data_IF_963184238495
#
_entry.id   IF_963184238495
#
_cell.length_a   1.000
_cell.length_b   1.000
_cell.length_c   1.000
_cell.angle_alpha   90.00
_cell.angle_beta   90.00
_cell.angle_gamma   90.00
#
_symmetry.space_group_name_H-M   'P 1'
#
loop_
_entity.id
_entity.type
_entity.pdbx_description
1 polymer ?
#
# COMPACT_ATOMS: atom_id res chain seq x y z
N UNK A 1 23.93 4.12 -72.36
CA UNK A 1 22.89 3.22 -71.62
C UNK A 1 23.02 3.60 -70.16
N UNK A 2 22.06 4.09 -69.58
CA UNK A 2 22.66 4.04 -67.85
C UNK A 2 21.68 3.74 -66.89
N UNK A 3 21.12 2.45 -66.73
CA UNK A 3 19.57 2.05 -65.79
C UNK A 3 19.36 2.74 -64.54
N UNK A 4 18.56 2.99 -64.37
CA UNK A 4 18.49 3.42 -62.82
C UNK A 4 17.62 2.50 -62.41
N UNK A 5 18.15 1.91 -60.88
CA UNK A 5 17.30 0.92 -59.96
C UNK A 5 16.28 1.80 -59.46
N UNK A 6 14.97 1.62 -59.70
CA UNK A 6 14.53 2.53 -58.29
C UNK A 6 14.23 1.68 -57.30
N UNK A 7 14.33 1.72 -56.03
CA UNK A 7 14.53 1.22 -54.71
C UNK A 7 12.94 1.15 -54.24
N UNK A 8 11.82 1.01 -54.40
CA UNK A 8 10.59 1.08 -53.60
C UNK A 8 10.85 0.59 -51.70
N UNK A 9 11.21 1.50 -51.22
CA UNK A 9 10.83 0.71 -49.54
C UNK A 9 9.48 0.82 -48.96
N UNK A 10 8.82 -0.24 -49.40
CA UNK A 10 7.58 -0.69 -48.87
C UNK A 10 7.50 -0.86 -47.07
N UNK A 11 7.20 0.25 -46.77
CA UNK A 11 6.83 0.27 -45.38
C UNK A 11 6.32 -0.47 -44.96
N UNK A 12 6.25 -1.55 -44.35
CA UNK A 12 5.55 -2.58 -44.08
C UNK A 12 5.03 -1.90 -42.40
N UNK A 13 3.67 -1.41 -42.49
CA UNK A 13 3.27 -0.72 -41.13
C UNK A 13 2.61 -2.46 -40.56
N UNK A 14 3.31 -2.57 -39.33
CA UNK A 14 2.83 -3.51 -38.59
C UNK A 14 1.65 -3.14 -37.79
N UNK A 15 0.59 -3.68 -37.89
CA UNK A 15 -0.50 -3.52 -37.31
C UNK A 15 -0.09 -4.39 -35.41
N UNK A 16 0.05 -2.76 -35.00
CA UNK A 16 0.26 -2.95 -33.26
C UNK A 16 -1.43 -3.45 -33.27
N UNK A 17 -0.74 -4.79 -32.29
CA UNK A 17 -2.05 -5.84 -31.91
C UNK A 17 -2.90 -4.60 -31.31
N UNK A 18 -4.05 -4.74 -31.90
CA UNK A 18 -5.22 -3.76 -30.93
C UNK A 18 -5.04 -4.49 -29.64
N UNK A 19 -4.60 -3.98 -28.25
CA UNK A 19 -5.41 -4.22 -27.26
C UNK A 19 -6.95 -4.64 -27.51
N UNK A 20 -7.41 -5.52 -27.14
CA UNK A 20 -9.02 -6.12 -26.69
C UNK A 20 -9.20 -4.92 -25.84
N UNK A 21 -9.84 -3.84 -26.08
CA UNK A 21 -10.53 -3.13 -25.12
C UNK A 21 -12.09 -4.06 -24.66
N UNK A 22 -11.20 -4.17 -23.28
CA UNK A 22 -12.68 -4.70 -22.76
C UNK A 22 -13.57 -4.25 -22.70
N UNK A 23 -15.32 -4.37 -23.24
CA UNK A 23 -16.00 -3.50 -22.61
C UNK A 23 -16.18 -3.31 -21.59
N UNK A 24 -15.81 -4.00 -20.68
CA UNK A 24 -15.89 -4.13 -19.09
C UNK A 24 -15.17 -3.50 -17.95
N UNK A 25 -15.60 -3.02 -16.81
CA UNK A 25 -14.54 -2.65 -15.79
C UNK A 25 -13.70 -4.14 -15.49
N UNK A 26 -12.48 -3.79 -15.21
CA UNK A 26 -12.15 -4.78 -14.35
C UNK A 26 -11.28 -4.37 -13.75
N UNK A 27 -11.31 -4.55 -11.91
CA UNK A 27 -10.45 -4.69 -11.32
C UNK A 27 -9.14 -5.83 -10.81
N UNK A 28 -8.31 -4.92 -10.96
CA UNK A 28 -6.96 -5.42 -10.76
C UNK A 28 -6.14 -5.46 -9.05
N UNK A 29 -6.26 -7.01 -8.36
CA UNK A 29 -6.17 -7.45 -7.20
C UNK A 29 -4.78 -7.07 -6.42
N UNK A 30 -4.45 -6.14 -5.52
CA UNK A 30 -3.16 -6.59 -4.89
C UNK A 30 -3.49 -7.35 -3.85
N UNK A 31 -2.46 -8.55 -3.63
CA UNK A 31 -2.51 -9.37 -2.53
C UNK A 31 -1.19 -9.23 -1.99
N UNK A 32 -1.15 -9.76 -0.47
CA UNK A 32 0.26 -9.55 0.61
C UNK A 32 -0.32 -9.38 1.75
N UNK A 33 1.15 -9.03 2.48
CA UNK A 33 1.13 -8.85 3.80
C UNK A 33 1.58 -7.54 4.59
N UNK A 34 1.34 -6.82 5.51
CA UNK A 34 2.17 -6.16 6.04
C UNK A 34 2.56 -6.24 7.76
N UNK A 35 3.99 -6.39 7.91
CA UNK A 35 4.54 -6.31 8.93
C UNK A 35 4.83 -4.87 9.56
N UNK A 36 4.50 -4.60 10.88
CA UNK A 36 4.88 -3.73 11.84
C UNK A 36 5.08 -3.89 12.73
N UNK A 37 6.34 -2.98 12.95
CA UNK A 37 6.97 -2.81 14.52
C UNK A 37 6.77 -1.43 14.69
N UNK A 38 5.73 -0.86 15.59
CA UNK A 38 6.40 0.63 16.60
C UNK A 38 7.06 0.48 17.12
N UNK A 39 8.06 0.70 17.35
CA UNK A 39 9.73 0.65 18.08
C UNK A 39 9.67 2.04 18.82
N UNK A 40 10.58 2.19 19.60
CA UNK A 40 10.53 3.61 20.43
C UNK A 40 10.20 5.06 19.97
N UNK A 41 11.06 4.67 19.17
CA UNK A 41 11.64 6.33 17.79
C UNK A 41 11.09 6.40 16.88
N UNK A 42 10.62 5.61 15.83
CA UNK A 42 9.73 5.50 14.76
C UNK A 42 8.79 3.64 14.75
N UNK A 43 7.68 4.30 13.51
CA UNK A 43 6.87 3.04 13.07
C UNK A 43 8.00 2.52 11.90
N UNK A 44 8.36 0.89 11.97
CA UNK A 44 8.94 0.56 11.16
C UNK A 44 8.10 -0.75 10.50
N UNK A 45 7.95 -0.78 9.02
CA UNK A 45 6.70 -1.98 8.26
C UNK A 45 8.14 -2.04 7.21
N UNK A 46 7.53 -3.79 6.88
CA UNK A 46 7.73 -4.42 5.78
C UNK A 46 6.60 -5.04 5.20
N UNK A 47 6.44 -5.05 3.41
CA UNK A 47 5.42 -5.40 3.08
C UNK A 47 5.67 -6.66 2.04
N UNK A 48 4.84 -7.17 1.54
CA UNK A 48 5.21 -8.46 0.91
C UNK A 48 4.45 -8.80 0.16
N UNK A 49 4.17 -8.95 -1.38
CA UNK A 49 3.73 -8.61 -2.65
C UNK A 49 3.15 -10.50 -2.34
N UNK A 50 1.71 -10.59 -2.41
CA UNK A 50 1.44 -12.38 -3.03
C UNK A 50 0.71 -12.03 -3.95
N UNK A 51 1.06 -12.50 -5.00
CA UNK A 51 0.35 -12.58 -6.45
C UNK A 51 -1.17 -13.45 -6.06
N UNK A 52 -2.16 -12.87 -6.29
CA UNK A 52 -3.57 -14.11 -5.39
C UNK A 52 -4.03 -14.76 -6.78
N UNK A 53 -3.91 -13.96 -7.85
CA UNK A 53 -4.56 -14.62 -9.63
C UNK A 53 -3.70 -14.06 -10.53
N UNK A 54 -3.78 -14.17 -11.67
CA UNK A 54 -3.33 -13.69 -12.66
C UNK A 54 -3.47 -12.25 -13.02
N UNK A 55 -3.91 -11.62 -12.79
CA UNK A 55 -5.00 -10.26 -12.64
C UNK A 55 -4.12 -9.60 -11.47
N UNK A 56 -3.07 -9.98 -10.84
CA UNK A 56 -2.68 -9.55 -9.57
C UNK A 56 -1.83 -8.24 -10.15
N UNK A 57 -1.76 -7.80 -9.37
CA UNK A 57 -0.49 -6.10 -9.04
C UNK A 57 -0.31 -5.82 -7.79
N UNK A 58 1.34 -5.71 -7.68
CA UNK A 58 1.93 -5.21 -6.60
C UNK A 58 1.50 -4.31 -5.30
N UNK A 59 1.26 -4.82 -4.26
CA UNK A 59 0.44 -3.77 -3.42
C UNK A 59 1.10 -2.05 -3.47
N UNK A 60 0.76 -1.40 -3.65
CA UNK A 60 1.19 -0.20 -3.55
C UNK A 60 1.05 0.71 -1.84
N UNK A 61 2.15 1.65 -2.14
CA UNK A 61 2.36 2.33 -0.69
C UNK A 61 2.22 3.98 -1.54
N UNK A 62 1.62 5.01 -0.54
CA UNK A 62 1.43 6.84 -0.77
C UNK A 62 1.23 6.89 0.78
N UNK A 63 2.11 7.95 0.69
CA UNK A 63 2.08 8.83 1.30
C UNK A 63 0.68 9.57 1.48
N UNK A 64 -0.20 9.45 2.40
CA UNK A 64 -2.09 10.09 2.38
C UNK A 64 -1.47 11.00 3.07
N UNK A 65 -1.40 11.79 3.85
CA UNK A 65 -1.28 13.02 4.32
C UNK A 65 0.14 13.16 5.06
N UNK A 66 0.83 14.22 5.40
CA UNK A 66 2.44 14.19 6.04
C UNK A 66 2.83 13.75 7.48
N UNK A 67 1.43 12.92 7.89
CA UNK A 67 2.23 12.20 8.95
C UNK A 67 1.75 10.50 8.72
N UNK A 68 1.05 10.53 7.88
CA UNK A 68 0.47 9.48 7.33
C UNK A 68 0.66 8.63 5.81
N UNK A 69 1.25 7.14 6.15
CA UNK A 69 1.40 6.17 4.83
C UNK A 69 0.13 5.52 5.09
N UNK A 70 -0.23 5.37 3.19
CA UNK A 70 -1.33 3.92 3.25
C UNK A 70 -0.74 2.99 2.60
N UNK A 71 -0.77 1.68 2.89
CA UNK A 71 -0.86 0.18 2.22
C UNK A 71 -2.09 -0.03 1.75
N UNK A 72 -1.90 -0.42 0.17
CA UNK A 72 -2.77 -0.46 -0.55
C UNK A 72 -3.47 -1.84 -1.00
N UNK A 73 -4.30 -2.74 -0.86
CA UNK A 73 -4.46 -4.02 -1.43
C UNK A 73 -6.20 -4.44 -1.97
N UNK A 74 -5.71 -5.38 -2.24
CA UNK A 74 -7.46 -5.88 -2.96
C UNK A 74 -7.93 -5.19 -4.27
N UNK A 75 -8.66 -4.56 -4.72
CA UNK A 75 -9.19 -3.69 -5.79
C UNK A 75 -8.59 -2.32 -6.07
N UNK A 76 -7.13 -2.10 -5.71
CA UNK A 76 -6.31 -1.14 -5.82
C UNK A 76 -6.73 -0.28 -7.19
N UNK A 77 -6.34 -0.87 -7.74
CA UNK A 77 -6.22 -1.00 -9.67
C UNK A 77 -7.57 -0.64 -10.76
N UNK A 78 -7.95 -0.36 -11.18
CA UNK A 78 -9.15 -0.04 -11.78
C UNK A 78 -9.17 0.11 -13.51
N UNK A 79 -9.13 -0.86 -14.78
CA UNK A 79 -9.30 -1.07 -15.92
C UNK A 79 -10.87 -0.51 -16.21
N UNK A 80 -10.93 0.83 -16.57
CA UNK A 80 -12.37 1.29 -17.04
C UNK A 80 -11.75 1.65 -18.58
N UNK A 81 -13.08 0.68 -19.19
CA UNK A 81 -13.31 0.84 -20.67
C UNK A 81 -13.15 2.60 -21.42
N UNK A 82 -12.67 2.76 -22.40
CA UNK A 82 -12.20 4.15 -22.85
C UNK A 82 -11.42 4.60 -22.01
N UNK A 83 -10.65 4.47 -20.55
CA UNK A 83 -9.63 5.33 -20.45
C UNK A 83 -8.21 4.66 -20.70
N UNK A 84 -7.71 5.57 -20.91
CA UNK A 84 -6.29 5.23 -21.70
C UNK A 84 -5.47 4.64 -20.52
N UNK A 85 -5.69 5.04 -19.20
CA UNK A 85 -4.26 4.28 -18.41
C UNK A 85 -5.64 3.67 -17.36
N UNK A 86 -5.52 2.67 -16.65
CA UNK A 86 -6.01 2.05 -15.34
C UNK A 86 -6.00 3.44 -14.37
N UNK A 87 -7.63 3.26 -13.65
CA UNK A 87 -7.76 4.23 -12.24
C UNK A 87 -6.85 3.49 -11.16
N UNK A 88 -6.10 4.64 -10.61
CA UNK A 88 -4.83 3.77 -9.15
C UNK A 88 -5.31 4.77 -7.76
N UNK A 89 -6.15 3.94 -7.05
CA UNK A 89 -6.62 4.50 -6.20
C UNK A 89 -5.15 4.87 -5.15
N UNK A 90 -4.06 4.31 -4.98
CA UNK A 90 -3.01 5.06 -4.05
C UNK A 90 -2.57 6.86 -4.90
N UNK A 91 -2.71 6.81 -6.38
CA UNK A 91 -2.66 8.49 -6.99
C UNK A 91 -3.80 9.28 -6.14
N UNK A 92 -4.86 8.68 -6.37
CA UNK A 92 -6.11 9.79 -6.04
C UNK A 92 -6.48 9.97 -4.43
N UNK A 93 -5.86 9.28 -3.69
CA UNK A 93 -5.37 9.59 -2.34
C UNK A 93 -4.39 10.86 -2.03
N UNK A 94 -3.57 11.15 -3.19
CA UNK A 94 -2.34 11.86 -2.76
C UNK A 94 -3.53 13.33 -3.24
N UNK A 95 -4.45 13.33 -3.73
CA UNK A 95 -4.85 14.52 -3.91
C UNK A 95 -6.41 14.74 -2.58
N UNK A 96 -6.71 13.69 -1.92
CA UNK A 96 -7.21 14.16 -0.71
C UNK A 96 -6.76 14.52 0.16
N UNK A 97 -5.93 15.52 -0.27
CA UNK A 97 -5.29 16.19 1.21
C UNK A 97 -6.14 16.82 1.85
N UNK A 98 -6.39 16.92 3.15
CA UNK A 98 -7.12 17.44 3.89
C UNK A 98 -7.09 18.95 3.67
N UNK A 99 -7.78 20.20 3.44
CA UNK A 99 -7.31 21.06 3.49
C UNK A 99 -6.32 22.04 4.50
N UNK A 100 -4.92 22.50 4.09
CA UNK A 100 -4.54 22.31 5.99
C UNK A 100 -4.42 23.62 6.29
N UNK A 101 -5.94 24.30 5.62
CA UNK A 101 -6.46 25.46 6.08
C UNK A 101 -7.51 25.03 7.56
N UNK A 102 -8.03 24.18 7.36
CA UNK A 102 -9.09 23.45 8.36
C UNK A 102 -8.46 23.67 9.64
N UNK A 103 -9.60 24.20 10.61
CA UNK A 103 -8.89 24.36 12.39
C UNK A 103 -9.07 22.63 12.57
N UNK A 104 -8.00 22.38 13.18
CA UNK A 104 -7.91 21.28 13.54
C UNK A 104 -8.57 21.04 15.07
N UNK A 105 -9.86 20.67 15.85
CA UNK A 105 -10.15 20.66 17.21
C UNK A 105 -9.03 19.93 17.66
N UNK A 106 -8.28 19.30 19.23
CA UNK A 106 -8.15 18.08 19.48
C UNK A 106 -9.07 17.31 19.71
N UNK A 107 -8.73 16.07 19.06
CA UNK A 107 -9.69 15.11 19.46
C UNK A 107 -9.62 14.65 17.51
N UNK A 108 -9.44 15.65 16.81
CA UNK A 108 -9.43 15.62 15.04
C UNK A 108 -8.56 14.17 14.97
N UNK A 109 -8.05 13.39 15.17
CA UNK A 109 -7.19 12.30 14.68
C UNK A 109 -8.42 11.28 13.97
N UNK A 110 -9.49 10.92 14.61
CA UNK A 110 -10.75 10.23 14.32
C UNK A 110 -11.04 10.77 12.87
N UNK A 111 -11.72 12.34 12.61
CA UNK A 111 -12.25 12.82 11.96
C UNK A 111 -11.10 13.14 10.63
N UNK A 112 -10.10 12.73 10.53
CA UNK A 112 -9.01 12.15 9.63
C UNK A 112 -8.98 11.01 9.23
N UNK A 113 -9.08 10.03 9.70
CA UNK A 113 -9.34 8.89 9.32
C UNK A 113 -10.55 8.42 8.81
N UNK A 114 -12.26 9.23 9.54
CA UNK A 114 -12.68 9.05 8.52
C UNK A 114 -13.04 9.59 7.54
N UNK A 115 -12.11 10.87 7.44
CA UNK A 115 -12.45 11.60 5.73
C UNK A 115 -11.90 10.71 4.69
N UNK A 116 -10.62 10.25 5.25
CA UNK A 116 -9.93 9.79 4.02
C UNK A 116 -10.76 7.93 3.77
N UNK A 117 -11.50 7.96 5.26
CA UNK A 117 -12.38 6.40 4.59
C UNK A 117 -13.93 7.02 3.96
N UNK A 118 -13.78 7.97 4.16
CA UNK A 118 -15.45 8.27 3.24
C UNK A 118 -15.12 8.64 1.77
N UNK A 119 -14.08 9.86 2.09
CA UNK A 119 -13.08 10.40 0.24
C UNK A 119 -12.72 8.84 -0.90
N UNK A 120 -12.13 8.31 0.53
CA UNK A 120 -12.20 6.61 -0.75
C UNK A 120 -13.54 6.14 -1.22
N UNK A 121 -14.38 5.79 0.13
CA UNK A 121 -15.82 4.71 -0.48
C UNK A 121 -16.39 5.88 -1.71
N UNK A 122 -16.00 7.24 -1.55
CA UNK A 122 -17.04 8.15 -2.82
C UNK A 122 -16.28 7.61 -4.38
N UNK A 123 -14.63 7.64 -4.29
CA UNK A 123 -14.18 6.71 -5.61
C UNK A 123 -14.60 5.76 -5.57
N UNK A 124 -14.53 4.55 -5.12
CA UNK A 124 -14.95 3.25 -4.93
C UNK A 124 -16.10 3.16 -5.71
N UNK A 125 -17.57 3.70 -5.33
CA UNK A 125 -18.79 3.80 -5.30
C UNK A 125 -19.13 4.06 -6.58
N UNK A 126 -18.67 4.74 -7.89
CA UNK A 126 -18.80 4.57 -8.66
C UNK A 126 -17.76 3.55 -10.15
N UNK A 127 -16.97 3.29 -9.44
CA UNK A 127 -16.38 1.87 -10.03
C UNK A 127 -17.11 0.65 -9.85
N UNK A 128 -16.75 0.54 -8.56
CA UNK A 128 -17.63 -0.92 -7.63
C UNK A 128 -19.44 -0.81 -8.71
N UNK A 129 -19.73 0.02 -8.83
CA UNK A 129 -21.30 0.13 -9.43
C UNK A 129 -21.65 -0.42 -11.02
N UNK A 130 -20.37 -0.48 -11.39
CA UNK A 130 -19.84 -0.78 -12.78
C UNK A 130 -19.57 -2.46 -12.95
N UNK A 131 -19.73 -2.70 -11.60
CA UNK A 131 -19.02 -4.34 -12.11
C UNK A 131 -20.19 -4.83 -11.97
N UNK A 132 -20.62 -5.68 -13.14
CA UNK A 132 -21.57 -6.37 -13.38
C UNK A 132 -21.76 -7.71 -13.56
N UNK A 133 -20.70 -8.07 -13.20
CA UNK A 133 -20.19 -9.86 -13.40
C UNK A 133 -20.30 -10.19 -11.73
N UNK A 134 -20.26 -11.14 -11.41
CA UNK A 134 -19.91 -11.96 -10.48
C UNK A 134 -19.22 -11.84 -10.01
N UNK A 135 -18.33 -11.47 -8.69
CA UNK A 135 -16.98 -11.47 -7.84
C UNK A 135 -17.10 -12.52 -7.04
N UNK A 136 -15.72 -13.59 -6.90
CA UNK A 136 -16.33 -14.78 -6.14
C UNK A 136 -16.02 -14.08 -4.96
N UNK A 137 -16.38 -13.21 -4.18
CA UNK A 137 -16.22 -12.48 -2.79
C UNK A 137 -16.48 -13.40 -1.64
N UNK A 138 -15.86 -14.03 -0.28
CA UNK A 138 -16.26 -14.55 0.88
C UNK A 138 -16.97 -13.37 1.32
N UNK A 139 -17.99 -14.15 2.45
CA UNK A 139 -19.08 -13.09 3.51
C UNK A 139 -18.23 -11.84 3.84
N UNK A 140 -16.89 -12.04 4.36
CA UNK A 140 -16.41 -11.42 4.97
C UNK A 140 -14.79 -10.51 4.39
N UNK A 141 -15.05 -10.93 3.41
CA UNK A 141 -13.70 -10.69 2.47
C UNK A 141 -13.42 -9.05 1.86
N UNK A 142 -12.61 -8.15 2.43
CA UNK A 142 -12.99 -7.11 2.22
C UNK A 142 -12.13 -6.86 0.62
N UNK A 143 -13.14 -6.11 -0.14
CA UNK A 143 -13.12 -5.86 -1.87
C UNK A 143 -11.79 -4.92 -1.82
N UNK A 144 -11.29 -4.22 -0.65
CA UNK A 144 -10.02 -3.05 -1.06
C UNK A 144 -9.81 -2.86 0.44
N UNK A 145 -8.58 -2.97 0.80
CA UNK A 145 -7.84 -3.00 2.04
C UNK A 145 -6.95 -1.54 2.03
N UNK A 146 -7.47 -0.44 2.73
CA UNK A 146 -6.19 0.49 3.19
C UNK A 146 -5.40 0.16 4.71
N UNK A 147 -4.28 -0.42 4.71
CA UNK A 147 -3.31 -0.09 5.90
C UNK A 147 -2.50 1.35 6.19
N UNK A 148 -3.48 1.64 7.20
CA UNK A 148 -2.29 3.15 7.46
C UNK A 148 -1.91 3.27 8.50
N UNK A 149 -0.69 3.64 8.32
CA UNK A 149 0.57 3.74 9.44
C UNK A 149 1.02 4.63 9.46
N UNK A 150 1.16 5.92 10.36
CA UNK A 150 1.49 6.83 10.68
C UNK A 150 1.77 7.47 12.33
N UNK A 151 1.15 8.65 12.46
CA UNK A 151 1.23 9.58 13.84
C UNK A 151 -0.32 10.34 13.82
N UNK A 152 -0.56 10.50 14.62
CA UNK A 152 -1.64 10.94 15.16
C UNK A 152 -1.24 12.82 15.99
N UNK A 153 -1.57 13.41 15.78
CA UNK A 153 -1.24 14.58 16.38
C UNK A 153 -1.71 14.33 18.20
N UNK A 154 -0.89 14.98 18.77
CA UNK A 154 -0.49 14.71 20.21
C UNK A 154 -0.99 12.93 20.45
N UNK A 155 -1.36 12.06 19.92
CA UNK A 155 -1.34 10.95 20.56
C UNK A 155 -0.48 10.08 19.96
N UNK A 156 0.65 9.99 19.48
CA UNK A 156 1.60 9.07 19.06
C UNK A 156 1.01 8.30 17.83
N UNK A 157 2.24 6.97 17.48
CA UNK A 157 1.71 6.41 16.64
C UNK A 157 0.65 5.64 16.89
N UNK A 158 0.15 5.74 15.52
CA UNK A 158 -1.01 4.72 15.10
C UNK A 158 -1.15 3.76 13.83
N UNK A 159 -1.52 2.25 13.99
CA UNK A 159 -1.83 1.99 12.81
C UNK A 159 -3.11 1.30 12.54
N UNK A 160 -4.33 1.35 11.88
CA UNK A 160 -5.22 1.24 11.37
C UNK A 160 -5.16 0.43 9.71
N UNK A 161 -6.48 -0.29 10.25
CA UNK A 161 -7.25 -1.46 8.79
C UNK A 161 -8.68 -0.51 8.37
N UNK A 162 -8.82 0.05 7.30
CA UNK A 162 -9.91 0.35 6.58
C UNK A 162 -10.57 -0.34 5.42
N UNK A 163 -11.48 -1.20 5.69
CA UNK A 163 -11.91 -1.92 4.98
C UNK A 163 -13.29 -1.99 4.28
N UNK A 164 -13.23 -2.24 2.89
CA UNK A 164 -14.09 -1.78 1.73
C UNK A 164 -14.89 -3.10 1.55
N UNK A 165 -15.77 -3.75 1.71
CA UNK A 165 -16.61 -4.75 1.36
C UNK A 165 -17.71 -3.85 0.48
N UNK A 166 -17.87 -5.17 0.04
CA UNK A 166 -18.94 -5.50 -1.34
C UNK A 166 -20.19 -6.16 -1.17
N UNK A 167 -21.40 -5.94 -1.90
CA UNK A 167 -22.55 -6.85 -1.55
C UNK A 167 -22.87 -6.59 -3.06
N UNK A 168 -23.32 -7.79 -3.33
CA UNK A 168 -24.00 -8.92 -4.75
C UNK A 168 -25.11 -8.89 -4.68
N UNK A 169 -26.21 -8.78 -5.80
CA UNK A 169 -27.05 -9.45 -5.90
C UNK A 169 -27.15 -9.67 -7.42
N UNK A 170 -28.21 -10.53 -7.71
CA UNK A 170 -28.68 -10.51 -9.23
C UNK A 170 -29.88 -9.49 -9.76
N UNK A 171 -29.14 -8.73 -10.59
CA UNK A 171 -30.27 -8.11 -11.06
C UNK A 171 -30.76 -8.49 -12.59
N UNK A 172 -32.10 -8.69 -12.34
CA UNK A 172 -32.83 -8.67 -13.90
C UNK A 172 -32.48 -10.29 -14.85
N UNK A 173 -31.57 -10.60 -15.47
CA UNK A 173 -31.01 -11.77 -15.51
C UNK A 173 -29.69 -12.52 -14.71
N UNK A 174 -29.83 -13.54 -15.10
CA UNK A 174 -28.52 -14.51 -14.24
C UNK A 174 -27.38 -14.15 -13.98
N UNK A 175 -27.02 -13.30 -15.25
CA UNK A 175 -25.66 -13.21 -15.63
C UNK A 175 -25.28 -11.48 -15.35
N UNK A 176 -26.16 -11.08 -15.08
CA UNK A 176 -26.15 -9.47 -14.25
C UNK A 176 -26.37 -9.24 -13.06
N UNK A 177 -25.29 -8.65 -12.48
CA UNK A 177 -24.94 -8.56 -10.79
C UNK A 177 -24.81 -7.08 -10.98
N UNK A 178 -25.74 -6.77 -9.77
CA UNK A 178 -25.59 -5.42 -9.02
C UNK A 178 -24.76 -5.26 -7.81
N UNK A 179 -23.46 -4.54 -7.99
CA UNK A 179 -23.01 -4.39 -6.96
C UNK A 179 -22.26 -2.83 -6.53
N UNK A 180 -22.60 -3.43 -4.66
CA UNK A 180 -22.81 -2.33 -3.87
C UNK A 180 -21.46 -2.34 -3.00
N UNK A 181 -21.37 -0.69 -2.49
CA UNK A 181 -20.04 -0.91 -1.81
C UNK A 181 -20.72 -0.37 -0.62
N UNK A 182 -20.44 -1.47 0.62
CA UNK A 182 -20.64 -0.91 1.70
C UNK A 182 -19.67 0.53 2.95
N UNK A 183 -20.35 0.91 4.06
CA UNK A 183 -19.65 1.76 4.83
C UNK A 183 -18.16 1.26 4.48
N UNK A 184 -17.12 1.95 4.93
CA UNK A 184 -15.94 1.24 5.47
C UNK A 184 -16.12 1.01 7.18
N UNK A 185 -15.07 -0.06 7.46
CA UNK A 185 -15.00 -0.73 8.87
C UNK A 185 -13.28 -0.51 9.11
N UNK A 186 -13.71 0.37 9.99
CA UNK A 186 -12.11 0.73 10.93
C UNK A 186 -11.91 -0.18 12.02
N UNK A 187 -10.80 -0.35 11.74
CA UNK A 187 -10.67 -1.70 13.10
C UNK A 187 -8.56 -0.91 12.98
N UNK A 188 -8.56 -0.43 14.55
CA UNK A 188 -7.72 -0.16 15.26
C UNK A 188 -6.55 -1.30 15.99
N UNK A 189 -5.16 -1.41 14.93
CA UNK A 189 -3.99 -2.54 15.36
C UNK A 189 -3.17 -1.58 16.55
N UNK A 190 -2.88 -0.38 16.62
CA UNK A 190 -2.32 0.64 17.18
C UNK A 190 -2.71 1.92 17.44
N UNK A 191 -2.77 2.18 18.69
CA UNK A 191 -2.53 1.47 20.10
C UNK A 191 -3.04 0.37 20.56
N UNK A 192 -2.86 -0.69 21.06
CA UNK A 192 -3.47 -1.80 21.55
C UNK A 192 -4.41 -1.62 22.08
N UNK A 193 -5.52 -2.34 22.78
CA UNK A 193 -6.22 -2.00 24.28
C UNK A 193 -5.16 -1.93 25.30
N UNK A 194 -5.33 -1.67 26.56
CA UNK A 194 -4.84 -1.69 27.40
C UNK A 194 -3.86 -2.91 28.10
N UNK A 195 -4.39 -4.29 27.90
CA UNK A 195 -4.11 -5.30 28.04
C UNK A 195 -3.45 -6.09 27.35
N UNK A 196 -3.39 -5.44 26.05
CA UNK A 196 -2.93 -6.48 24.68
C UNK A 196 -1.02 -6.13 24.62
N UNK A 197 -0.70 -7.10 24.68
CA UNK A 197 0.63 -7.43 23.87
C UNK A 197 1.14 -6.44 23.29
N UNK A 198 1.99 -5.61 23.50
CA UNK A 198 2.71 -4.90 22.31
C UNK A 198 3.35 -5.87 21.37
N UNK A 199 3.44 -5.75 20.62
CA UNK A 199 4.44 -6.73 19.73
C UNK A 199 3.83 -6.34 17.79
N UNK A 200 4.57 -7.55 17.20
CA UNK A 200 4.16 -6.96 15.76
C UNK A 200 3.29 -7.13 15.07
N UNK A 201 2.59 -6.23 14.72
CA UNK A 201 1.39 -6.27 14.48
C UNK A 201 1.48 -6.95 12.57
N UNK A 202 0.33 -8.15 12.07
CA UNK A 202 0.57 -8.72 10.86
C UNK A 202 -0.89 -7.84 10.35
N UNK A 203 -1.09 -7.96 9.12
CA UNK A 203 -1.93 -7.86 8.21
C UNK A 203 -1.91 -8.63 6.93
N UNK A 204 -2.94 -8.92 6.74
CA UNK A 204 -2.64 -9.95 5.57
C UNK A 204 -3.92 -9.95 4.85
N UNK A 205 -3.77 -9.75 3.18
CA UNK A 205 -5.06 -9.50 2.04
C UNK A 205 -4.47 -10.43 1.13
N UNK A 206 -5.40 -11.44 0.83
CA UNK A 206 -6.25 -12.20 1.52
C UNK A 206 -6.05 -13.22 2.97
N UNK A 207 -7.16 -12.62 4.10
CA UNK A 207 -6.64 -12.86 5.10
C UNK A 207 -6.39 -14.81 5.31
N UNK A 208 -6.72 -15.35 4.49
CA UNK A 208 -6.53 -16.90 4.57
C UNK A 208 -5.20 -17.33 3.64
N UNK A 209 -3.92 -15.73 3.53
CA UNK A 209 -3.16 -16.82 2.97
C UNK A 209 -2.45 -18.09 3.66
N UNK A 210 -1.47 -18.87 2.67
CA UNK A 210 -1.56 -20.21 3.16
C UNK A 210 -0.53 -20.53 4.18
N UNK A 211 0.49 -19.10 4.23
CA UNK A 211 1.53 -19.15 4.64
C UNK A 211 1.69 -18.87 6.83
N UNK A 212 2.67 -19.05 7.01
CA UNK A 212 2.88 -19.07 8.66
C UNK A 212 2.90 -17.45 9.27
N UNK A 213 2.41 -16.73 9.96
CA UNK A 213 2.22 -15.26 10.51
C UNK A 213 3.86 -15.42 10.87
N UNK A 214 4.79 -14.07 10.77
CA UNK A 214 6.18 -14.03 11.13
C UNK A 214 6.10 -14.13 12.60
N UNK A 215 4.84 -13.61 13.67
CA UNK A 215 4.65 -13.25 14.71
C UNK A 215 4.56 -15.44 15.06
N UNK A 216 3.97 -16.21 14.59
CA UNK A 216 4.07 -17.25 14.71
C UNK A 216 5.69 -18.30 14.61
N UNK A 217 6.39 -17.95 13.60
CA UNK A 217 7.52 -18.43 13.64
C UNK A 217 8.61 -17.94 14.70
N UNK A 218 8.24 -16.62 15.30
CA UNK A 218 9.15 -16.26 15.87
C UNK A 218 8.74 -17.03 17.44
N UNK A 219 7.51 -16.61 18.13
CA UNK A 219 7.01 -17.76 18.72
C UNK A 219 7.81 -19.24 18.75
N UNK A 220 7.58 -19.59 17.93
CA UNK A 220 7.58 -21.05 17.76
C UNK A 220 9.30 -21.19 17.59
N UNK A 221 9.81 -20.23 17.59
CA UNK A 221 11.35 -20.17 16.99
C UNK A 221 12.25 -20.77 15.85
N UNK A 222 11.10 -20.60 15.13
CA UNK A 222 11.46 -21.76 13.61
C UNK A 222 13.04 -21.60 13.41
N UNK A 223 13.86 -22.43 12.60
CA UNK A 223 15.03 -22.75 12.55
C UNK A 223 15.63 -21.75 11.22
N UNK A 224 15.06 -20.53 10.53
CA UNK A 224 15.57 -19.36 9.87
C UNK A 224 15.27 -18.56 11.21
N UNK A 225 14.26 -18.01 12.13
CA UNK A 225 14.11 -17.35 12.88
C UNK A 225 15.47 -17.67 14.06
N UNK A 226 15.59 -18.49 14.31
CA UNK A 226 16.62 -18.72 15.32
C UNK A 226 17.98 -19.16 15.46
N UNK A 227 18.27 -19.16 13.41
CA UNK A 227 19.30 -18.74 12.66
C UNK A 227 19.46 -16.90 12.90
N UNK A 228 18.65 -15.95 12.52
CA UNK A 228 18.46 -15.08 12.86
C UNK A 228 18.69 -14.10 14.25
N UNK A 229 18.14 -14.99 14.78
CA UNK A 229 18.45 -14.60 17.08
C UNK A 229 19.88 -14.82 16.99
N UNK A 230 20.88 -15.90 16.72
CA UNK A 230 21.95 -16.57 16.70
C UNK A 230 22.95 -15.45 15.85
N UNK A 231 22.83 -14.85 14.70
CA UNK A 231 23.67 -13.86 13.59
C UNK A 231 23.84 -12.80 14.22
N UNK A 232 23.07 -11.90 14.62
CA UNK A 232 23.09 -10.84 15.56
C UNK A 232 22.48 -10.66 16.98
N UNK A 233 23.36 -10.34 18.10
CA UNK A 233 22.92 -10.04 19.66
C UNK A 233 21.89 -9.19 19.43
N UNK A 234 21.48 -8.47 18.64
CA UNK A 234 20.47 -7.15 18.52
C UNK A 234 19.28 -8.03 17.92
N UNK A 235 19.45 -8.55 17.37
CA UNK A 235 18.44 -9.83 16.61
C UNK A 235 17.58 -10.70 18.20
N UNK A 236 18.71 -11.32 18.38
CA UNK A 236 18.19 -11.99 19.84
C UNK A 236 17.32 -10.87 21.06
N UNK A 237 18.08 -9.75 21.09
CA UNK A 237 17.04 -8.92 22.01
C UNK A 237 16.14 -8.35 21.49
N UNK A 238 15.89 -8.17 20.24
CA UNK A 238 14.67 -8.13 19.39
C UNK A 238 13.31 -8.72 19.76
N UNK A 239 13.51 -10.18 19.75
CA UNK A 239 12.89 -11.45 19.87
C UNK A 239 12.61 -11.27 20.80
N UNK A 240 13.39 -11.26 21.94
CA UNK A 240 13.06 -11.47 23.17
C UNK A 240 11.84 -10.24 23.85
N UNK A 241 12.27 -9.42 23.31
CA UNK A 241 11.19 -8.32 23.41
C UNK A 241 9.98 -8.39 22.92
N UNK A 242 10.08 -8.79 21.94
CA UNK A 242 8.27 -9.41 20.85
C UNK A 242 8.09 -10.62 21.50
N UNK A 243 8.63 -11.82 22.09
CA UNK A 243 7.97 -12.65 22.70
C UNK A 243 7.21 -12.33 23.92
N UNK A 244 7.87 -11.10 24.67
CA UNK A 244 7.44 -10.73 25.83
C UNK A 244 6.53 -9.49 25.84
N UNK A 245 5.66 -8.96 24.34
CA UNK A 245 5.00 -8.41 24.37
C UNK A 245 5.41 -7.02 24.73
N UNK A 246 6.60 -6.49 24.18
CA UNK A 246 7.64 -5.28 24.48
C UNK A 246 8.06 -4.78 23.42
N UNK A 247 7.68 -5.22 22.54
CA UNK A 247 8.46 -4.90 20.68
C UNK A 247 8.65 -3.42 20.59
N UNK A 248 8.14 -2.38 21.53
CA UNK A 248 7.75 -0.63 21.40
C UNK A 248 9.47 -0.48 22.30
N UNK A 249 10.09 -1.53 23.06
CA UNK A 249 10.76 -0.87 23.52
C UNK A 249 12.19 -1.03 22.45
N UNK A 250 11.72 -1.61 21.17
CA UNK A 250 13.27 -1.61 20.80
C UNK A 250 13.47 -0.20 19.84
N UNK A 251 14.77 -0.21 19.06
CA UNK A 251 14.79 0.78 18.40
C UNK A 251 15.09 0.53 17.29
N UNK A 252 14.22 1.75 16.12
CA UNK A 252 13.72 1.18 15.04
C UNK A 252 14.79 0.93 13.96
N UNK A 253 16.18 1.17 14.37
CA UNK A 253 17.04 0.84 13.54
C UNK A 253 17.02 -1.03 13.87
N UNK A 254 17.23 -1.36 14.90
CA UNK A 254 17.27 -3.14 15.34
C UNK A 254 16.33 -3.68 14.42
N UNK A 255 15.34 -2.75 14.12
CA UNK A 255 13.84 -3.27 13.89
C UNK A 255 13.77 -3.42 12.24
N UNK A 256 14.65 -2.59 11.46
CA UNK A 256 14.02 -2.69 10.40
C UNK A 256 15.35 -3.30 10.15
N UNK A 257 16.75 -3.47 10.55
CA UNK A 257 17.67 -4.33 9.91
C UNK A 257 17.25 -6.10 10.28
N UNK A 258 16.63 -6.54 11.36
CA UNK A 258 16.38 -7.52 11.67
C UNK A 258 14.68 -7.63 10.63
N UNK A 259 14.34 -6.45 9.63
CA UNK A 259 12.91 -6.90 9.24
C UNK A 259 13.60 -7.46 7.60
N UNK A 260 14.86 -6.80 7.74
CA UNK A 260 15.00 -6.34 6.20
C UNK A 260 15.76 -8.47 5.95
N UNK A 261 15.85 -8.26 7.05
CA UNK A 261 16.88 -9.98 6.72
C UNK A 261 15.68 -10.87 7.04
N UNK A 262 14.85 -10.64 7.77
CA UNK A 262 13.52 -11.85 8.19
C UNK A 262 12.59 -11.87 6.64
N UNK A 263 11.85 -10.82 5.90
CA UNK A 263 11.29 -10.30 4.85
C UNK A 263 11.81 -11.38 3.78
N UNK A 264 12.80 -11.36 3.40
CA UNK A 264 13.33 -12.56 2.17
C UNK A 264 12.85 -14.16 2.92
N UNK A 265 12.98 -14.36 4.38
CA UNK A 265 13.02 -15.57 4.85
C UNK A 265 11.32 -16.11 4.41
N UNK A 266 10.74 -14.94 4.61
CA UNK A 266 8.84 -15.35 4.68
C UNK A 266 8.73 -15.17 2.98
N UNK A 267 9.22 -14.08 2.41
CA UNK A 267 8.96 -13.93 0.75
C UNK A 267 9.28 -14.94 0.10
N UNK A 268 9.93 -15.51 0.17
CA UNK A 268 10.67 -16.21 -0.61
C UNK A 268 10.97 -15.12 -1.86
N UNK A 269 10.08 -16.23 -3.17
CA UNK A 269 10.82 -15.13 -4.26
C UNK A 269 9.61 -14.35 -4.48
N UNK A 270 8.87 -13.71 -3.30
CA UNK A 270 8.05 -12.75 -3.75
C UNK A 270 8.90 -11.14 -3.62
N UNK A 271 8.15 -10.02 -4.21
CA UNK A 271 8.87 -8.55 -4.36
C UNK A 271 8.08 -8.22 -2.81
N UNK A 272 9.36 -7.32 -2.25
CA UNK A 272 8.77 -6.93 -0.89
C UNK A 272 9.52 -5.14 -1.04
N UNK A 273 8.97 -4.30 0.07
CA UNK A 273 9.45 -3.21 0.56
C UNK A 273 9.02 -3.18 2.13
N UNK A 274 10.13 -2.07 2.41
CA UNK A 274 10.10 -1.67 3.57
C UNK A 274 10.56 -0.09 3.83
N UNK A 275 10.13 0.15 5.04
CA UNK A 275 9.92 1.56 5.06
C UNK A 275 10.39 2.03 7.24
N UNK A 276 10.95 3.06 7.03
CA UNK A 276 10.63 3.77 8.30
C UNK A 276 9.84 4.82 8.74
N UNK A 277 8.44 5.24 9.39
CA UNK A 277 7.84 6.25 9.13
C UNK A 277 8.44 7.06 10.89
N UNK A 278 8.73 8.41 10.52
CA UNK A 278 9.27 8.84 11.81
C UNK A 278 8.43 9.77 12.67
N UNK A 279 8.33 10.17 13.55
CA UNK A 279 7.40 11.07 14.28
C UNK A 279 6.99 12.37 13.59
N UNK A 280 7.85 13.42 12.84
CA UNK A 280 8.07 14.72 12.29
C UNK A 280 7.19 13.87 10.68
N UNK A 281 6.91 13.10 10.29
CA UNK A 281 6.15 12.66 8.88
C UNK A 281 6.95 12.46 7.81
N UNK A 282 8.43 12.53 8.18
CA UNK A 282 9.85 11.80 6.92
C UNK A 282 9.49 10.30 7.22
N UNK A 283 9.17 9.69 5.74
CA UNK A 283 9.37 8.52 5.89
C UNK A 283 10.94 8.43 4.62
N UNK A 284 11.36 6.94 5.60
CA UNK A 284 12.68 6.55 4.76
C UNK A 284 12.51 4.78 3.95
N UNK A 285 12.75 5.10 3.13
CA UNK A 285 12.56 3.91 2.29
C UNK A 285 14.17 3.05 2.56
N UNK A 286 14.07 2.15 3.41
CA UNK A 286 15.35 0.81 3.20
C UNK A 286 15.22 -0.07 2.38
N UNK A 287 14.24 -0.03 1.46
CA UNK A 287 13.76 -0.97 0.43
C UNK A 287 12.84 -0.10 -0.43
N UNK A 288 13.21 0.64 -1.32
CA UNK A 288 11.58 1.13 -2.07
C UNK A 288 11.02 0.29 -2.56
N UNK A 289 9.79 0.54 -3.01
CA UNK A 289 8.82 -0.19 -3.50
C UNK A 289 9.37 -0.15 -5.30
N UNK A 290 8.56 -1.22 -5.75
CA UNK A 290 9.38 -1.34 -7.44
C UNK A 290 8.90 0.05 -8.32
N UNK A 291 8.00 0.30 -7.99
CA UNK A 291 7.22 1.43 -8.97
C UNK A 291 7.55 2.39 -7.61
N UNK A 292 8.47 3.31 -7.11
CA UNK A 292 8.25 4.41 -6.37
C UNK A 292 7.81 5.56 -6.88
N UNK A 293 6.84 6.46 -5.94
CA UNK A 293 6.50 7.80 -5.93
C UNK A 293 7.51 8.16 -6.78
N UNK A 294 7.03 8.59 -7.98
CA UNK A 294 7.76 9.56 -8.45
C UNK A 294 8.68 9.51 -9.99
N UNK A 295 8.41 8.09 -11.06
CA UNK A 295 8.69 8.48 -12.31
C UNK A 295 7.70 9.03 -13.36
N UNK A 296 6.67 8.96 -12.59
CA UNK A 296 5.40 9.89 -13.30
C UNK A 296 5.80 11.53 -12.94
N UNK A 297 6.40 11.87 -11.93
CA UNK A 297 7.07 13.49 -11.53
C UNK A 297 8.58 13.74 -12.51
N UNK A 298 8.82 12.40 -12.89
CA UNK A 298 10.04 12.39 -13.59
C UNK A 298 10.10 12.49 -15.24
N UNK A 299 8.65 12.02 -15.70
CA UNK A 299 8.32 11.73 -16.53
C UNK A 299 7.24 12.87 -17.05
N UNK A 300 6.92 14.05 -15.83
CA UNK A 300 6.46 15.09 -16.28
C UNK A 300 7.35 16.29 -16.14
N UNK A 301 8.53 15.92 -15.36
CA UNK A 301 9.69 16.95 -15.36
C UNK A 301 10.25 17.04 -16.86
N UNK A 302 10.50 16.03 -17.40
CA UNK A 302 11.28 16.37 -18.92
C UNK A 302 10.12 16.53 -19.88
N UNK A 303 8.67 16.31 -19.89
CA UNK A 303 7.99 17.28 -20.55
C UNK A 303 7.64 18.47 -20.15
N UNK A 304 8.22 19.23 -18.62
CA UNK A 304 8.39 20.53 -18.55
C UNK A 304 8.69 21.55 -19.57
N UNK A 305 7.91 22.78 -20.24
CA UNK A 305 8.61 23.78 -20.81
C UNK A 305 9.79 24.38 -20.15
N UNK A 306 10.75 24.94 -20.39
CA UNK A 306 11.89 24.73 -20.26
C UNK A 306 12.03 26.22 -19.45
N UNK A 307 11.09 26.83 -19.11
CA UNK A 307 10.63 28.18 -18.85
C UNK A 307 9.44 28.08 -17.55
N UNK A 308 9.27 26.84 -16.59
CA UNK A 308 8.70 27.00 -15.89
C UNK A 308 9.18 27.29 -14.55
N UNK A 309 9.11 28.16 -13.14
CA UNK A 309 9.65 28.31 -12.63
C UNK A 309 9.97 27.02 -11.58
N UNK A 310 11.11 26.94 -11.57
CA UNK A 310 11.49 25.86 -10.55
C UNK A 310 11.40 26.16 -9.10
N UNK A 311 10.50 25.56 -7.94
CA UNK A 311 10.81 25.66 -6.63
C UNK A 311 11.94 25.28 -5.72
N UNK A 312 12.82 26.37 -6.28
CA UNK A 312 14.10 26.11 -5.42
C UNK A 312 13.62 26.09 -3.83
N UNK A 313 14.09 24.95 -3.53
CA UNK A 313 13.97 25.15 -1.78
C UNK A 313 14.99 26.06 -1.45
N UNK A 314 14.61 27.30 -0.75
CA UNK A 314 15.65 28.00 -0.21
C UNK A 314 16.28 27.61 0.91
N UNK A 315 17.51 26.77 1.46
CA UNK A 315 17.84 26.98 2.50
C UNK A 315 17.55 28.04 3.52
N UNK A 316 16.46 27.84 4.38
CA UNK A 316 16.82 27.66 5.89
C UNK A 316 17.95 28.50 6.50
N UNK A 317 18.09 29.78 6.64
CA UNK A 317 19.58 30.09 7.35
C UNK A 317 19.38 29.80 8.60
N UNK A 318 20.46 29.50 8.88
CA UNK A 318 21.01 29.02 10.30
C UNK A 318 21.21 30.45 11.14
N UNK A 319 20.49 30.93 12.25
CA UNK A 319 20.67 32.22 13.03
C UNK A 319 22.11 31.79 13.84
N UNK A 320 22.66 32.69 14.11
CA UNK A 320 24.34 32.65 14.62
C UNK A 320 24.13 32.08 16.25
#
# INVERSE_FOLDING_TARGET
MRSAFLFLLACAAFPRPAVAQTDEIVANLAGGRVIVNVARDAIVFGVINHAVESTSVPPRAAQVDPSHIGIFFGASEWQVPAEPRPIRLDHDLQYVRPNKQAYRPPGAAESDLEQIGIGLLEKLRPLVSQLHRKIDLKPDEPLFSLVLIGYAQNYGPEVWVIDYRAEQEPFGSKDFWQTHILRPRFTQLYPPEKHEPKTLLEVRVPSNLPDVPLLGLIQQNDPPIAHLRSSDPRFGKLLDEIQRGQAQKAVSQDSADFLRAALPLIAGDAHFFEGVMHEDGALEWMVPPEEPFGREQRANEKDRPPDAPTLQHKPVPTKP
#
